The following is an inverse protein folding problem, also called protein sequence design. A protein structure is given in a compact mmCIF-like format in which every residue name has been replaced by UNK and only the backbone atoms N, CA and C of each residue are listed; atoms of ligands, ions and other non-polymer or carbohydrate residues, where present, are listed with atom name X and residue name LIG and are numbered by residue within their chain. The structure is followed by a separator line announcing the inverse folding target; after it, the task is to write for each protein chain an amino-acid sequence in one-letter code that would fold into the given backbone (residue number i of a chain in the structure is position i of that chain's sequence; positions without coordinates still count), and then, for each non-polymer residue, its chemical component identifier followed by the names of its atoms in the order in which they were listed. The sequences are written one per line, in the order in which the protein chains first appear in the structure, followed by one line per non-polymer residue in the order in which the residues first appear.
data_IF_515056400211
#
_entry.id   IF_515056400211
#
_cell.length_a   1.000
_cell.length_b   1.000
_cell.length_c   1.000
_cell.angle_alpha   90.00
_cell.angle_beta   90.00
_cell.angle_gamma   90.00
#
_symmetry.space_group_name_H-M   'P 1'
#
loop_
_entity.id
_entity.type
_entity.pdbx_description
1 polymer ?
#
# COMPACT_ATOMS: atom_id res chain seq x y z
N UNK A 1 -8.93 -1.83 -8.15
CA UNK A 1 -8.18 -3.20 -7.54
C UNK A 1 -6.86 -2.81 -8.31
N UNK A 2 -5.66 -2.82 -7.08
CA UNK A 2 -4.40 -2.93 -7.99
C UNK A 2 -3.46 -3.92 -7.18
N UNK A 3 -2.58 -4.15 -7.97
CA UNK A 3 -1.34 -5.11 -7.65
C UNK A 3 -0.41 -4.35 -6.83
N UNK A 4 0.29 -5.13 -5.96
CA UNK A 4 1.32 -4.73 -4.93
C UNK A 4 2.27 -3.26 -5.91
N UNK A 5 2.92 -3.89 -6.81
CA UNK A 5 3.62 -2.61 -7.41
C UNK A 5 3.09 -1.63 -8.43
N UNK A 6 1.62 -1.48 -8.68
CA UNK A 6 0.69 -0.75 -9.24
C UNK A 6 0.50 0.26 -8.27
N UNK A 7 -0.01 -0.40 -6.74
CA UNK A 7 -0.19 0.59 -5.78
C UNK A 7 0.89 1.23 -4.92
N UNK A 8 2.14 0.61 -5.00
CA UNK A 8 3.52 1.32 -4.22
C UNK A 8 3.39 2.81 -5.25
N UNK A 9 3.41 2.50 -6.30
CA UNK A 9 3.73 3.63 -7.83
C UNK A 9 3.00 4.54 -7.38
N UNK A 10 1.32 4.26 -7.14
CA UNK A 10 0.36 5.58 -7.20
C UNK A 10 0.63 6.05 -5.90
N UNK A 11 1.45 5.56 -5.10
CA UNK A 11 0.89 6.32 -3.10
C UNK A 11 2.62 6.74 -3.18
N UNK A 12 3.34 6.95 -3.75
CA UNK A 12 5.11 6.99 -4.15
C UNK A 12 5.75 6.10 -2.85
N UNK A 13 5.21 4.78 -2.76
CA UNK A 13 6.23 4.21 -1.73
C UNK A 13 6.68 3.09 -2.66
N UNK A 14 7.47 2.31 -1.83
CA UNK A 14 8.49 0.79 -2.49
C UNK A 14 7.48 -0.14 -1.82
N UNK A 15 7.45 -1.50 -2.94
CA UNK A 15 6.47 -2.65 -2.65
C UNK A 15 7.15 -3.25 -0.76
N UNK A 16 7.98 -2.95 -0.14
CA UNK A 16 8.45 -3.32 0.89
C UNK A 16 7.35 -2.78 1.99
N UNK A 17 7.64 -1.25 1.74
CA UNK A 17 6.77 -0.46 2.91
C UNK A 17 5.49 -1.19 2.87
N UNK A 18 4.55 -1.24 1.90
CA UNK A 18 3.14 -1.79 1.62
C UNK A 18 3.26 -3.23 2.56
N UNK A 19 4.76 -3.90 2.39
CA UNK A 19 4.33 -5.49 3.14
C UNK A 19 4.68 -5.31 4.50
N UNK A 20 5.21 -4.28 5.18
CA UNK A 20 5.27 -3.79 6.49
C UNK A 20 4.08 -3.54 6.74
N UNK A 21 3.08 -2.94 6.31
CA UNK A 21 1.99 -1.71 6.87
C UNK A 21 1.11 -2.88 7.02
N UNK A 22 1.36 -3.90 6.19
CA UNK A 22 0.17 -5.62 6.39
C UNK A 22 0.79 -6.00 7.52
N UNK A 23 2.10 -6.08 7.31
CA UNK A 23 2.38 -6.93 8.46
C UNK A 23 2.01 -6.74 9.95
N UNK A 24 2.41 -5.18 9.99
CA UNK A 24 1.64 -4.44 11.29
C UNK A 24 -0.05 -4.51 11.11
N UNK A 25 -0.73 -4.71 10.57
CA UNK A 25 -2.28 -4.84 10.51
C UNK A 25 -2.83 -3.57 10.13
N UNK A 26 -1.90 -2.72 9.56
CA UNK A 26 -2.26 -1.92 9.44
C UNK A 26 -3.30 -1.33 7.67
N UNK A 27 -2.80 -2.16 6.96
CA UNK A 27 -3.95 -2.63 5.83
C UNK A 27 -4.44 -4.14 5.50
N UNK A 28 -5.60 -4.71 5.21
CA UNK A 28 -5.88 -5.89 5.15
C UNK A 28 -6.00 -5.66 3.17
N UNK A 29 -5.54 -5.94 2.65
CA UNK A 29 -5.91 -5.48 0.68
C UNK A 29 -6.10 -7.26 0.97
N UNK A 30 -7.64 -7.23 -0.15
CA UNK A 30 -7.99 -8.40 -0.76
C UNK A 30 -7.04 -9.01 -1.11
N UNK A 31 -7.51 -10.83 -1.23
CA UNK A 31 -6.52 -11.56 -2.28
C UNK A 31 -7.53 -11.78 -3.18
N UNK A 32 -6.74 -12.28 -4.60
CA UNK A 32 -7.42 -13.09 -5.67
C UNK A 32 -7.43 -14.45 -5.37
N UNK A 33 -8.24 -15.76 -5.70
CA UNK A 33 -8.29 -17.24 -5.33
C UNK A 33 -6.43 -17.54 -5.77
N UNK A 34 -5.46 -16.92 -6.63
CA UNK A 34 -4.46 -16.86 -6.53
C UNK A 34 -3.30 -16.56 -5.52
N UNK A 35 -3.81 -15.94 -4.54
CA UNK A 35 -3.47 -15.63 -3.42
C UNK A 35 -2.51 -13.99 -3.65
N UNK A 36 -2.76 -13.73 -4.66
CA UNK A 36 -2.54 -12.37 -4.91
C UNK A 36 -2.92 -10.88 -4.72
N UNK A 37 -2.19 -10.18 -3.74
CA UNK A 37 -2.58 -9.18 -3.23
C UNK A 37 -3.65 -7.77 -4.10
N UNK A 38 -4.36 -7.45 -3.49
CA UNK A 38 -5.53 -6.14 -4.41
C UNK A 38 -5.88 -5.34 -3.61
N UNK A 39 -5.42 -3.85 -3.88
CA UNK A 39 -5.42 -3.07 -3.17
C UNK A 39 -6.65 -2.44 -3.75
N UNK A 40 -7.46 -1.92 -2.87
CA UNK A 40 -8.77 -0.99 -3.23
C UNK A 40 -8.32 0.56 -2.91
N UNK A 41 -9.23 1.61 -3.40
CA UNK A 41 -8.53 2.73 -3.49
C UNK A 41 -9.11 3.28 -2.44
N UNK A 42 -9.28 2.48 -1.06
CA UNK A 42 -9.47 2.69 0.24
C UNK A 42 -7.98 2.43 0.75
N UNK A 43 -7.70 1.81 0.46
CA UNK A 43 -5.96 0.79 0.80
C UNK A 43 -5.05 2.16 0.30
N UNK A 44 -5.02 2.46 -0.94
CA UNK A 44 -4.42 3.61 -1.41
C UNK A 44 -4.47 4.97 -0.56
N UNK A 45 -5.88 5.34 -0.24
CA UNK A 45 -5.95 6.17 0.81
C UNK A 45 -5.33 6.47 2.28
N UNK A 46 -5.77 5.24 2.67
CA UNK A 46 -4.85 4.78 3.96
C UNK A 46 -3.15 4.90 3.48
N UNK A 47 -2.88 4.13 2.73
CA UNK A 47 -1.11 4.36 2.54
C UNK A 47 -0.91 5.74 2.63
N UNK A 48 -1.64 6.46 1.59
CA UNK A 48 -1.08 8.17 1.62
C UNK A 48 -1.27 8.55 2.93
N UNK A 49 -1.99 8.44 3.78
CA UNK A 49 -1.81 9.10 5.38
C UNK A 49 -0.89 8.19 5.83
N UNK A 50 -0.92 7.05 6.35
CA UNK A 50 0.28 6.51 6.82
C UNK A 50 1.58 7.15 6.13
N UNK A 51 1.97 7.23 4.95
CA UNK A 51 3.07 7.98 4.38
C UNK A 51 3.35 9.69 4.66
N UNK A 52 2.14 10.13 4.95
CA UNK A 52 2.21 11.69 5.60
C UNK A 52 2.32 11.63 6.81
N UNK A 53 1.43 11.11 7.59
CA UNK A 53 1.89 10.69 9.03
C UNK A 53 3.75 10.28 9.53
N UNK A 54 4.30 9.21 8.70
CA UNK A 54 5.22 9.10 8.93
C UNK A 54 6.70 9.80 8.77
N UNK A 55 6.41 10.89 7.88
CA UNK A 55 7.08 11.64 7.78
C UNK A 55 7.92 11.41 6.39
N UNK A 56 7.81 10.23 5.67
CA UNK A 56 8.55 10.15 4.68
C UNK A 56 8.19 11.32 3.36
N UNK A 57 8.99 11.41 2.98
CA UNK A 57 9.20 12.53 2.24
C UNK A 57 8.84 12.11 0.99
N UNK A 58 7.92 12.73 -0.10
CA UNK A 58 8.05 11.87 -1.83
C UNK A 58 9.16 12.56 -2.10
N UNK A 59 9.94 11.21 -2.82
CA UNK A 59 10.52 11.76 -4.05
C UNK A 59 9.55 12.73 -5.14
N UNK A 60 10.53 13.82 -5.55
CA UNK A 60 9.77 14.49 -6.64
C UNK A 60 10.29 13.57 -7.77
#
# INVERSE_FOLDING_TARGET
MYGISVAADLVGMDPQSLRLYERRGLLEPARTDGGTRRYSSDDLARLQRIGHLSAIPRPL
#
